data_IF_514102138660
#
_entry.id   IF_514102138660
#
_cell.length_a   1.000
_cell.length_b   1.000
_cell.length_c   1.000
_cell.angle_alpha   90.00
_cell.angle_beta   90.00
_cell.angle_gamma   90.00
#
_symmetry.space_group_name_H-M   'P 1'
#
loop_
_entity.id
_entity.type
_entity.pdbx_description
1 polymer ?
#
# COMPACT_ATOMS: atom_id res chain seq x y z
N UNK A 1 -38.48 -18.06 53.10
CA UNK A 1 -38.69 -16.79 52.51
C UNK A 1 -37.52 -15.92 51.94
N UNK A 2 -36.91 -15.54 50.75
CA UNK A 2 -37.69 -15.91 49.66
C UNK A 2 -36.65 -16.81 48.45
N UNK A 3 -37.45 -17.60 47.93
CA UNK A 3 -36.85 -18.32 46.38
C UNK A 3 -36.62 -17.21 45.58
N UNK A 4 -35.67 -17.26 44.77
CA UNK A 4 -35.11 -16.91 43.53
C UNK A 4 -35.93 -17.86 42.41
N UNK A 5 -36.67 -17.07 41.38
CA UNK A 5 -36.89 -18.21 40.36
C UNK A 5 -35.88 -18.90 39.70
N UNK A 6 -35.61 -20.19 39.70
CA UNK A 6 -34.69 -20.87 38.58
C UNK A 6 -35.36 -20.36 37.46
N UNK A 7 -35.28 -19.90 36.37
CA UNK A 7 -35.44 -19.57 35.06
C UNK A 7 -35.45 -21.07 34.41
N UNK A 8 -36.72 -21.91 34.28
CA UNK A 8 -36.20 -22.72 33.40
C UNK A 8 -36.32 -22.43 32.03
N UNK A 9 -35.11 -22.95 31.65
CA UNK A 9 -34.94 -23.03 29.99
C UNK A 9 -35.89 -24.07 29.44
N UNK A 10 -36.54 -23.56 28.05
CA UNK A 10 -37.17 -24.39 27.66
C UNK A 10 -36.26 -25.24 26.97
N UNK A 11 -36.56 -26.49 26.77
CA UNK A 11 -35.97 -27.55 25.95
C UNK A 11 -36.61 -27.29 24.12
N UNK A 12 -36.17 -25.99 23.29
CA UNK A 12 -36.63 -26.30 22.23
C UNK A 12 -36.37 -24.96 21.59
N UNK A 13 -35.76 -23.90 22.01
CA UNK A 13 -35.29 -22.60 20.91
C UNK A 13 -34.12 -23.02 20.60
N UNK A 14 -34.03 -22.48 19.06
CA UNK A 14 -33.02 -22.56 19.04
C UNK A 14 -32.07 -21.84 19.19
N UNK A 15 -30.08 -22.57 19.43
CA UNK A 15 -29.41 -21.96 20.14
C UNK A 15 -28.95 -20.79 19.08
N UNK A 16 -29.12 -19.53 19.51
CA UNK A 16 -29.11 -18.48 18.68
C UNK A 16 -27.40 -18.66 19.01
N UNK A 17 -27.04 -18.49 17.48
CA UNK A 17 -25.54 -18.85 16.86
C UNK A 17 -25.26 -17.60 16.60
N UNK A 18 -24.44 -16.34 17.09
CA UNK A 18 -24.02 -15.31 16.86
C UNK A 18 -22.58 -15.37 15.88
N UNK A 19 -22.30 -16.04 15.29
CA UNK A 19 -21.30 -16.37 14.97
C UNK A 19 -22.11 -16.58 13.51
N UNK A 20 -23.44 -17.11 13.12
CA UNK A 20 -23.95 -17.21 11.60
C UNK A 20 -23.98 -15.95 11.54
N UNK A 21 -24.65 -15.39 11.41
CA UNK A 21 -24.98 -13.87 10.65
C UNK A 21 -23.46 -13.20 9.74
N UNK A 22 -22.56 -13.69 11.00
CA UNK A 22 -21.08 -12.86 10.35
C UNK A 22 -20.69 -13.93 9.33
N UNK A 23 -21.20 -15.29 9.39
CA UNK A 23 -19.95 -16.16 8.29
C UNK A 23 -21.09 -16.16 7.11
N UNK A 24 -22.63 -16.00 7.56
CA UNK A 24 -23.32 -15.10 5.84
C UNK A 24 -22.59 -14.45 5.23
N UNK A 25 -22.63 -13.46 6.18
CA UNK A 25 -21.97 -11.98 5.54
C UNK A 25 -20.83 -12.20 4.29
N UNK A 26 -20.02 -13.17 5.39
CA UNK A 26 -18.26 -13.17 4.39
C UNK A 26 -18.57 -14.22 3.20
N UNK A 27 -19.76 -15.02 3.32
CA UNK A 27 -19.82 -15.94 2.22
C UNK A 27 -20.46 -15.40 1.26
N UNK A 28 -21.33 -14.31 1.60
CA UNK A 28 -21.93 -13.50 0.49
C UNK A 28 -21.13 -12.13 -0.20
N UNK A 29 -20.11 -12.17 0.77
CA UNK A 29 -19.24 -11.33 0.06
C UNK A 29 -17.86 -12.29 -0.91
N UNK A 30 -17.33 -13.02 -0.57
CA UNK A 30 -16.60 -14.36 -1.25
C UNK A 30 -17.58 -14.34 -2.89
N UNK A 31 -18.60 -14.60 -2.27
CA UNK A 31 -19.46 -15.00 -4.00
C UNK A 31 -19.80 -13.35 -4.52
N UNK A 32 -20.12 -12.27 -4.28
CA UNK A 32 -19.77 -11.00 -4.97
C UNK A 32 -18.33 -10.88 -6.10
N UNK A 33 -17.12 -10.80 -4.97
CA UNK A 33 -16.12 -11.09 -5.54
C UNK A 33 -15.75 -11.97 -6.48
N UNK A 34 -16.51 -13.81 -6.75
CA UNK A 34 -16.32 -14.44 -7.72
C UNK A 34 -17.06 -14.37 -9.20
N UNK A 35 -17.92 -12.89 -9.15
CA UNK A 35 -18.87 -12.72 -10.08
C UNK A 35 -18.05 -12.15 -11.45
N UNK A 36 -18.71 -11.16 -12.23
CA UNK A 36 -17.15 -10.65 -13.17
C UNK A 36 -16.39 -9.89 -12.69
N UNK A 37 -15.44 -9.09 -13.59
CA UNK A 37 -14.22 -8.59 -12.96
C UNK A 37 -15.10 -7.38 -12.84
N UNK A 38 -15.33 -6.75 -13.36
CA UNK A 38 -16.11 -5.35 -13.13
C UNK A 38 -17.60 -5.25 -13.83
N UNK A 39 -18.47 -4.68 -13.16
CA UNK A 39 -20.06 -4.39 -13.45
C UNK A 39 -19.87 -2.74 -14.14
N UNK A 40 -19.58 -2.47 -15.23
CA UNK A 40 -18.90 -0.91 -15.47
C UNK A 40 -19.79 -0.24 -15.53
N UNK A 41 -20.24 1.03 -14.52
CA UNK A 41 -20.93 2.18 -15.50
C UNK A 41 -20.16 3.31 -14.85
N UNK A 42 -20.15 4.30 -15.81
CA UNK A 42 -19.87 5.73 -15.55
C UNK A 42 -19.89 6.32 -14.77
N UNK A 43 -19.23 7.10 -13.76
CA UNK A 43 -19.71 8.10 -12.74
C UNK A 43 -20.71 8.78 -12.75
N UNK A 44 -21.76 9.39 -13.58
CA UNK A 44 -22.81 9.68 -13.61
C UNK A 44 -24.08 8.90 -13.44
N UNK A 45 -23.88 7.58 -14.15
CA UNK A 45 -24.70 6.38 -13.74
C UNK A 45 -25.05 5.86 -12.05
N UNK A 46 -23.78 5.78 -11.89
CA UNK A 46 -23.30 5.51 -10.51
C UNK A 46 -24.07 6.12 -9.69
N UNK A 47 -23.49 7.73 -10.04
CA UNK A 47 -24.13 9.00 -8.88
C UNK A 47 -25.66 8.89 -9.11
N UNK A 48 -26.07 8.22 -10.05
CA UNK A 48 -28.04 8.36 -10.09
C UNK A 48 -28.61 7.22 -9.46
N UNK A 49 -27.98 5.77 -9.78
CA UNK A 49 -28.29 4.85 -9.00
C UNK A 49 -28.50 4.60 -8.19
N UNK A 50 -27.54 5.41 -6.97
CA UNK A 50 -27.35 4.80 -5.43
C UNK A 50 -27.57 6.50 -4.64
N UNK A 51 -28.14 6.88 -3.91
CA UNK A 51 -27.45 7.79 -2.46
C UNK A 51 -26.05 7.34 -2.00
N UNK A 52 -25.29 8.40 -2.80
CA UNK A 52 -23.81 8.00 -2.07
C UNK A 52 -23.74 9.84 -0.84
N UNK A 53 -24.74 10.37 -0.89
CA UNK A 53 -24.66 11.37 0.16
C UNK A 53 -24.80 10.73 1.15
N UNK A 54 -23.80 11.66 2.55
CA UNK A 54 -23.79 11.18 3.67
C UNK A 54 -25.03 12.18 4.54
N UNK A 55 -26.21 11.60 4.82
CA UNK A 55 -27.32 12.08 6.34
C UNK A 55 -27.02 11.73 7.41
N UNK A 56 -27.39 13.27 7.92
CA UNK A 56 -27.56 13.82 9.44
C UNK A 56 -27.84 12.61 10.39
N UNK A 57 -28.78 11.92 9.65
CA UNK A 57 -29.12 10.57 10.57
C UNK A 57 -28.54 9.60 10.93
N UNK A 58 -28.06 8.55 11.79
CA UNK A 58 -27.66 7.19 11.54
C UNK A 58 -28.49 6.76 11.27
N UNK A 59 -27.64 5.48 10.30
CA UNK A 59 -28.71 4.44 9.12
C UNK A 59 -28.35 3.09 10.46
N UNK A 60 -29.45 2.21 10.06
CA UNK A 60 -29.60 0.95 10.64
C UNK A 60 -28.42 0.02 10.32
N UNK A 61 -28.15 -1.35 11.04
CA UNK A 61 -27.24 -2.27 10.54
C UNK A 61 -27.09 -2.72 9.28
N UNK A 62 -28.68 -3.39 9.03
CA UNK A 62 -28.89 -3.83 7.91
C UNK A 62 -28.99 -2.95 6.55
N UNK A 63 -29.05 -1.57 6.84
CA UNK A 63 -28.79 -0.56 5.31
C UNK A 63 -27.49 -0.61 5.41
N UNK A 64 -26.52 -0.39 6.29
CA UNK A 64 -24.72 -0.27 6.35
C UNK A 64 -24.07 -1.85 5.85
N UNK A 65 -25.15 -2.86 5.96
CA UNK A 65 -24.66 -3.99 5.28
C UNK A 65 -25.16 -4.33 3.90
N UNK A 66 -26.13 -3.50 3.41
CA UNK A 66 -26.57 -3.94 2.21
C UNK A 66 -25.84 -2.10 1.09
N UNK A 67 -25.38 -1.52 1.95
CA UNK A 67 -24.11 -0.42 1.48
C UNK A 67 -23.03 -1.11 1.28
N UNK A 68 -22.38 -1.79 2.13
CA UNK A 68 -21.02 -2.69 2.52
C UNK A 68 -21.58 -4.03 0.45
N UNK A 69 -22.21 -4.10 0.37
CA UNK A 69 -22.28 -5.57 -0.67
C UNK A 69 -22.52 -4.50 -2.41
N UNK A 70 -23.28 -3.25 -2.05
CA UNK A 70 -23.37 -1.92 -2.82
C UNK A 70 -22.25 -1.86 -3.72
N UNK A 71 -21.07 -1.76 -2.79
CA UNK A 71 -19.58 -0.84 -2.83
C UNK A 71 -19.14 -2.23 -3.36
N UNK A 72 -18.93 -3.28 -3.19
CA UNK A 72 -18.45 -4.51 -3.61
C UNK A 72 -18.99 -5.51 -4.92
N UNK A 73 -20.30 -5.16 -5.05
CA UNK A 73 -21.15 -5.33 -6.54
C UNK A 73 -20.51 -4.71 -7.37
N UNK A 74 -20.18 -3.27 -7.03
CA UNK A 74 -20.28 -2.48 -8.27
C UNK A 74 -18.16 -2.22 -8.34
N UNK A 75 -17.17 -2.58 -6.95
CA UNK A 75 -16.11 -2.56 -7.00
C UNK A 75 -15.27 -3.14 -8.28
N UNK A 76 -13.99 -3.06 -8.47
CA UNK A 76 -13.46 -3.65 -9.16
C UNK A 76 -12.89 -5.09 -8.44
N UNK A 77 -13.19 -6.27 -9.13
CA UNK A 77 -12.66 -7.47 -8.49
C UNK A 77 -10.62 -7.81 -9.03
N UNK A 78 -10.40 -7.33 -7.86
CA UNK A 78 -8.63 -7.31 -8.33
C UNK A 78 -7.83 -8.70 -8.19
N UNK A 79 -8.89 -9.53 -7.65
CA UNK A 79 -8.71 -10.84 -6.93
C UNK A 79 -8.87 -11.70 -8.47
N UNK A 80 -9.80 -11.62 -9.24
CA UNK A 80 -10.78 -12.36 -9.77
C UNK A 80 -9.40 -12.79 -11.31
N UNK A 81 -9.11 -14.32 -11.49
CA UNK A 81 -7.99 -14.97 -12.24
C UNK A 81 -7.92 -14.01 -13.81
N UNK A 82 -9.12 -13.51 -14.10
CA UNK A 82 -8.98 -12.62 -15.27
C UNK A 82 -8.55 -10.96 -15.42
N UNK A 83 -8.03 -10.56 -14.19
CA UNK A 83 -7.92 -9.48 -13.60
C UNK A 83 -6.41 -9.26 -14.43
N UNK A 84 -6.07 -8.13 -15.41
CA UNK A 84 -4.46 -8.12 -15.92
C UNK A 84 -4.14 -6.68 -16.31
N UNK A 85 -5.16 -5.63 -15.42
CA UNK A 85 -5.27 -4.38 -15.82
C UNK A 85 -3.80 -3.66 -14.78
N UNK A 86 -3.34 -3.99 -13.71
CA UNK A 86 -2.62 -3.65 -12.91
C UNK A 86 -1.52 -4.74 -12.29
N UNK A 87 -0.02 -3.99 -12.15
CA UNK A 87 0.75 -4.91 -11.30
C UNK A 87 0.49 -5.99 -10.20
N UNK A 88 -0.54 -5.21 -9.36
CA UNK A 88 -0.90 -5.89 -7.74
C UNK A 88 -2.83 -6.61 -8.63
N UNK A 89 -2.34 -7.89 -8.54
CA UNK A 89 -3.12 -8.49 -9.02
C UNK A 89 -3.43 -9.87 -7.84
N UNK A 90 -4.87 -10.63 -7.41
CA UNK A 90 -4.80 -11.91 -6.90
C UNK A 90 -5.42 -11.26 -5.65
N UNK A 91 -6.03 -12.51 -4.86
CA UNK A 91 -6.32 -12.32 -3.54
C UNK A 91 -5.77 -13.64 -2.97
N UNK A 92 -4.60 -13.02 -1.92
CA UNK A 92 -4.28 -14.23 -1.39
C UNK A 92 -4.72 -14.07 -0.11
N UNK A 93 -5.25 -15.01 0.15
CA UNK A 93 -6.12 -15.82 1.74
C UNK A 93 -5.47 -15.58 3.19
N UNK A 94 -4.29 -16.07 3.09
CA UNK A 94 -3.36 -15.62 4.30
C UNK A 94 -3.20 -14.09 4.30
N UNK A 95 -2.56 -13.54 3.12
CA UNK A 95 -2.71 -12.26 3.53
C UNK A 95 -3.87 -11.01 3.06
N UNK A 96 -5.08 -11.58 3.11
CA UNK A 96 -6.36 -11.16 3.68
C UNK A 96 -6.63 -11.27 5.19
N UNK A 97 -6.37 -12.44 5.41
CA UNK A 97 -6.34 -12.65 7.36
C UNK A 97 -5.46 -12.05 8.20
N UNK A 98 -4.38 -11.67 7.59
CA UNK A 98 -3.46 -11.36 8.44
C UNK A 98 -3.39 -9.29 8.29
N UNK A 99 -4.72 -9.13 7.00
CA UNK A 99 -5.17 -7.86 7.04
C UNK A 99 -6.41 -7.53 8.24
N UNK A 100 -7.41 -8.86 7.93
CA UNK A 100 -8.19 -8.60 8.84
C UNK A 100 -7.46 -8.34 10.53
N UNK A 101 -6.69 -9.56 10.90
CA UNK A 101 -6.21 -9.51 11.99
C UNK A 101 -5.29 -7.72 12.38
N UNK A 102 -4.90 -6.98 11.67
CA UNK A 102 -3.82 -5.81 11.23
C UNK A 102 -4.89 -4.95 11.80
N UNK A 103 -6.17 -4.57 11.00
CA UNK A 103 -7.31 -3.73 11.57
C UNK A 103 -7.51 -4.16 13.05
N UNK A 104 -7.79 -5.54 13.18
CA UNK A 104 -8.59 -5.84 14.52
C UNK A 104 -7.50 -5.58 15.75
N UNK A 105 -6.09 -5.27 15.07
CA UNK A 105 -4.79 -5.19 16.50
C UNK A 105 -5.07 -3.59 16.51
N UNK A 106 -5.45 -2.69 15.27
CA UNK A 106 -5.09 -1.27 15.42
C UNK A 106 -4.62 -0.63 15.71
N UNK A 107 -2.90 -0.73 15.97
CA UNK A 107 -2.06 -0.01 16.33
C UNK A 107 -0.99 0.81 15.36
N UNK A 108 -0.16 1.34 16.19
CA UNK A 108 0.74 2.14 15.12
C UNK A 108 2.20 1.15 15.03
N UNK A 109 3.22 1.95 14.50
CA UNK A 109 4.42 0.81 14.44
C UNK A 109 5.60 1.90 15.11
N UNK A 110 5.27 2.98 15.37
CA UNK A 110 6.25 4.30 15.95
C UNK A 110 7.08 3.41 17.26
N UNK A 111 6.44 2.98 18.28
CA UNK A 111 7.31 2.19 19.42
C UNK A 111 7.21 0.90 19.50
N UNK A 112 8.24 0.32 20.20
CA UNK A 112 7.97 -1.36 20.45
C UNK A 112 6.89 -1.44 21.80
N UNK A 113 6.62 -0.25 22.87
CA UNK A 113 6.11 -0.35 23.14
C UNK A 113 4.50 -0.55 23.02
N UNK A 114 4.09 0.07 22.28
CA UNK A 114 2.47 0.00 21.52
C UNK A 114 1.98 -0.86 20.41
N UNK A 115 3.53 -1.68 20.00
CA UNK A 115 3.34 -2.58 18.84
C UNK A 115 4.88 -3.62 18.59
N UNK A 116 4.77 -4.83 19.75
CA UNK A 116 5.87 -5.32 20.47
C UNK A 116 6.21 -6.33 19.34
N UNK A 117 5.01 -7.18 18.73
CA UNK A 117 5.26 -8.27 17.91
C UNK A 117 5.41 -7.83 16.73
N UNK A 118 4.52 -6.41 15.93
CA UNK A 118 4.69 -5.77 14.62
C UNK A 118 5.86 -5.38 14.33
N UNK A 119 6.89 -4.98 15.40
CA UNK A 119 8.22 -3.99 15.46
C UNK A 119 8.99 -5.67 14.81
N UNK A 120 9.10 -6.12 16.31
CA UNK A 120 9.90 -7.47 15.46
C UNK A 120 9.66 -8.10 14.13
N UNK A 121 8.00 -8.99 14.07
CA UNK A 121 8.20 -8.96 12.32
C UNK A 121 8.57 -7.98 11.51
N UNK A 122 8.66 -6.72 11.55
CA UNK A 122 9.09 -5.86 10.81
C UNK A 122 10.19 -6.37 10.50
N UNK A 123 11.17 -6.10 12.00
CA UNK A 123 12.42 -6.56 11.47
C UNK A 123 12.99 -7.40 11.08
N UNK A 124 12.82 -8.58 11.82
CA UNK A 124 13.15 -10.13 10.70
C UNK A 124 12.88 -10.68 9.34
N UNK A 125 11.73 -9.31 9.23
CA UNK A 125 11.55 -9.51 7.56
C UNK A 125 12.03 -8.64 6.63
N UNK A 126 12.33 -7.58 7.34
CA UNK A 126 13.10 -6.81 6.98
C UNK A 126 15.18 -7.28 6.27
N UNK A 127 15.51 -8.03 7.80
CA UNK A 127 16.56 -8.81 7.71
C UNK A 127 16.71 -10.28 6.63
N UNK A 128 15.78 -10.49 6.65
CA UNK A 128 15.39 -11.91 5.14
C UNK A 128 15.41 -11.09 4.19
N UNK A 129 14.80 -10.05 3.78
CA UNK A 129 14.83 -9.43 2.54
C UNK A 129 16.18 -8.86 2.17
N UNK A 130 17.29 -8.94 2.91
CA UNK A 130 18.34 -8.08 3.15
C UNK A 130 19.83 -9.72 2.49
N UNK A 131 19.16 -10.29 3.21
CA UNK A 131 19.43 -11.77 2.75
C UNK A 131 19.26 -12.18 1.38
N UNK A 132 17.91 -12.30 0.64
CA UNK A 132 17.84 -12.45 -0.21
C UNK A 132 18.54 -11.84 -1.20
N UNK A 133 18.42 -10.53 -1.00
CA UNK A 133 19.17 -9.19 -1.91
C UNK A 133 21.15 -9.48 -1.84
N UNK A 134 21.65 -10.66 -1.04
CA UNK A 134 22.75 -10.85 -0.91
C UNK A 134 23.78 -9.84 0.22
N UNK A 135 22.79 -9.20 0.61
CA UNK A 135 24.29 -8.50 1.88
C UNK A 135 24.30 -9.49 2.74
N UNK A 136 26.19 -9.87 3.43
CA UNK A 136 26.02 -10.43 4.19
C UNK A 136 25.52 -10.59 5.42
N UNK A 137 25.06 -11.45 5.64
CA UNK A 137 24.49 -12.07 7.29
C UNK A 137 22.94 -11.07 7.16
N UNK A 138 22.67 -10.47 6.38
CA UNK A 138 21.15 -9.26 6.15
C UNK A 138 21.58 -8.32 6.82
N UNK A 139 22.80 -8.11 6.83
CA UNK A 139 23.26 -6.39 7.43
C UNK A 139 23.36 -5.25 6.73
N UNK A 140 22.47 -4.52 7.33
CA UNK A 140 21.83 -3.08 6.68
C UNK A 140 20.55 -2.76 7.89
N UNK A 141 20.04 -1.98 7.42
CA UNK A 141 19.08 -1.24 7.90
C UNK A 141 17.90 -0.91 7.02
N UNK A 142 16.69 -1.06 6.97
CA UNK A 142 15.10 -0.52 5.99
C UNK A 142 13.94 0.03 7.25
N UNK A 143 13.27 0.03 6.52
CA UNK A 143 11.75 0.74 6.87
C UNK A 143 10.38 -0.38 5.93
N UNK A 144 9.33 -0.30 6.21
CA UNK A 144 8.29 -0.39 5.43
C UNK A 144 7.77 1.12 5.00
N UNK A 145 7.37 1.66 3.84
CA UNK A 145 6.99 2.65 3.27
C UNK A 145 5.66 2.20 2.67
N UNK A 146 4.97 3.72 2.58
CA UNK A 146 3.61 3.09 2.00
C UNK A 146 3.41 3.87 0.65
N UNK A 147 3.70 2.63 -0.02
CA UNK A 147 4.44 2.40 -1.72
C UNK A 147 5.67 2.65 -2.22
N UNK A 148 6.23 2.47 -3.46
CA UNK A 148 7.49 2.21 -3.65
C UNK A 148 7.69 3.68 -3.91
N UNK A 149 6.94 4.58 -4.30
CA UNK A 149 7.47 5.76 -4.92
C UNK A 149 8.23 6.43 -3.24
N UNK A 150 7.50 6.51 -2.27
CA UNK A 150 8.26 6.90 -0.86
C UNK A 150 9.13 5.91 -0.27
N UNK A 151 9.28 4.90 -0.98
CA UNK A 151 10.59 4.00 -0.94
C UNK A 151 12.62 4.85 -1.46
N UNK A 152 11.43 5.22 -2.87
CA UNK A 152 12.74 5.99 -3.43
C UNK A 152 13.10 7.40 -3.41
N UNK A 153 11.98 8.07 -3.00
CA UNK A 153 12.31 8.98 -1.87
C UNK A 153 13.33 9.02 -0.43
N UNK A 154 12.54 7.89 0.15
CA UNK A 154 13.72 7.50 0.64
C UNK A 154 15.21 7.45 1.11
N UNK A 155 15.42 6.95 -0.41
CA UNK A 155 16.70 6.51 -1.20
C UNK A 155 17.68 7.74 -1.76
N UNK A 156 16.83 8.23 -2.13
CA UNK A 156 17.25 9.58 -2.39
C UNK A 156 17.94 10.68 -1.20
N UNK A 157 16.59 10.69 -0.10
CA UNK A 157 16.89 11.41 0.96
C UNK A 157 17.92 11.26 1.97
N UNK A 158 18.63 9.84 1.85
CA UNK A 158 19.89 8.71 2.82
C UNK A 158 20.89 9.28 2.03
N UNK A 159 21.19 8.89 0.59
CA UNK A 159 22.29 9.40 -0.41
C UNK A 159 22.64 10.40 0.03
N UNK A 160 21.92 11.75 -0.22
CA UNK A 160 21.36 13.31 0.13
C UNK A 160 22.26 13.05 0.95
N UNK A 161 21.52 13.14 2.28
CA UNK A 161 22.06 13.03 3.80
C UNK A 161 23.48 12.16 3.87
N UNK A 162 23.81 11.44 3.36
CA UNK A 162 24.86 10.57 3.53
C UNK A 162 26.53 11.97 2.80
N UNK A 163 25.88 12.21 1.92
CA UNK A 163 27.19 12.86 0.79
C UNK A 163 27.10 14.61 1.09
N UNK A 164 26.00 14.90 1.88
CA UNK A 164 26.04 16.28 2.17
C UNK A 164 25.19 16.45 3.43
N UNK A 165 25.35 15.95 4.53
CA UNK A 165 24.43 16.55 5.99
C UNK A 165 24.12 17.45 6.16
N UNK A 166 25.04 18.72 5.72
CA UNK A 166 25.06 20.06 6.00
C UNK A 166 22.87 20.39 5.75
N UNK A 167 22.77 19.83 4.64
CA UNK A 167 21.54 20.64 4.02
C UNK A 167 20.78 20.30 4.85
N UNK A 168 20.77 19.36 5.45
CA UNK A 168 19.44 19.33 6.65
C UNK A 168 19.29 20.65 7.78
N UNK A 169 19.98 21.07 7.88
CA UNK A 169 20.04 22.61 8.68
C UNK A 169 20.44 23.40 7.90
N UNK A 170 21.22 23.72 6.59
CA UNK A 170 21.37 24.87 6.00
C UNK A 170 21.12 24.90 4.57
N UNK A 171 19.63 23.83 4.33
CA UNK A 171 18.96 23.94 3.26
C UNK A 171 19.87 23.24 1.52
N UNK A 172 18.99 23.30 0.68
CA UNK A 172 19.37 23.25 -0.78
C UNK A 172 20.17 24.18 -0.84
N UNK A 173 20.38 25.71 -0.63
CA UNK A 173 21.54 26.49 -1.06
C UNK A 173 22.79 26.13 -0.83
N UNK A 174 22.83 25.50 -0.19
CA UNK A 174 24.93 25.81 1.07
C UNK A 174 24.89 24.43 0.16
N UNK A 175 24.71 24.03 -0.64
CA UNK A 175 25.70 23.08 -1.36
C UNK A 175 25.79 23.45 -2.87
N UNK A 176 26.24 22.97 -3.73
CA UNK A 176 26.50 22.81 -5.20
C UNK A 176 25.16 21.91 -6.13
N UNK A 177 24.44 22.30 -7.05
CA UNK A 177 23.70 22.02 -7.99
C UNK A 177 23.45 20.27 -7.62
N UNK A 178 22.98 19.80 -7.35
CA UNK A 178 23.23 18.05 -7.49
C UNK A 178 22.42 17.13 -8.43
N UNK A 179 23.12 16.31 -9.19
CA UNK A 179 22.68 15.91 -9.91
C UNK A 179 21.87 14.52 -9.78
N UNK A 180 20.91 13.45 -10.16
CA UNK A 180 20.85 11.84 -10.51
C UNK A 180 20.81 11.46 -11.36
N UNK A 181 20.84 10.07 -11.91
CA UNK A 181 20.89 9.48 -12.86
C UNK A 181 20.06 8.44 -12.73
N UNK A 182 18.84 7.92 -13.90
CA UNK A 182 18.25 7.11 -13.76
C UNK A 182 17.32 6.63 -15.36
N UNK A 183 16.99 5.68 -15.32
CA UNK A 183 16.45 4.96 -16.73
C UNK A 183 15.40 6.07 -17.40
N UNK A 184 15.26 5.82 -18.66
CA UNK A 184 14.56 6.84 -19.73
C UNK A 184 12.58 5.49 -19.06
N UNK A 185 12.71 4.32 -19.25
CA UNK A 185 11.95 3.73 -18.55
C UNK A 185 11.16 3.40 -16.79
N UNK A 186 12.28 4.20 -16.28
CA UNK A 186 11.82 4.67 -14.55
C UNK A 186 10.21 4.87 -14.17
N UNK A 187 9.65 4.70 -13.49
CA UNK A 187 8.16 5.03 -12.95
C UNK A 187 8.23 6.59 -13.01
N UNK A 188 7.22 6.87 -13.38
CA UNK A 188 7.18 8.48 -13.05
C UNK A 188 7.03 9.25 -11.96
N UNK A 189 6.87 8.36 -11.03
CA UNK A 189 7.01 8.90 -9.18
C UNK A 189 8.82 9.60 -9.20
N UNK A 190 9.42 9.08 -10.06
CA UNK A 190 11.10 9.34 -9.98
C UNK A 190 11.41 10.44 -10.15
N UNK A 191 11.25 11.33 -11.22
CA UNK A 191 11.42 12.46 -11.53
C UNK A 191 10.51 13.92 -10.78
N UNK A 192 9.30 12.87 -10.41
CA UNK A 192 8.23 14.07 -9.37
C UNK A 192 9.17 14.10 -7.96
N UNK A 193 9.44 12.67 -7.69
CA UNK A 193 9.94 13.05 -6.13
C UNK A 193 11.27 14.24 -6.10
N UNK A 194 11.57 13.76 -7.28
CA UNK A 194 13.33 14.73 -7.17
C UNK A 194 13.36 16.07 -7.78
N UNK A 195 12.45 16.62 -8.41
CA UNK A 195 11.95 17.62 -8.82
C UNK A 195 11.50 17.99 -6.97
N UNK A 196 10.76 17.58 -6.41
CA UNK A 196 10.47 17.83 -5.02
C UNK A 196 11.46 18.20 -3.82
N UNK A 197 12.38 17.33 -4.35
CA UNK A 197 13.98 17.55 -3.38
C UNK A 197 14.60 18.24 -3.50
N UNK A 198 14.71 18.49 -4.93
CA UNK A 198 15.87 19.35 -5.55
C UNK A 198 15.50 20.83 -6.88
N UNK A 199 15.38 21.66 -5.66
CA UNK A 199 14.79 23.06 -6.75
C UNK A 199 15.12 23.10 -8.09
N UNK A 200 16.48 22.47 -8.30
CA UNK A 200 17.29 22.30 -9.58
C UNK A 200 17.95 21.56 -9.43
N UNK A 201 17.98 20.49 -9.65
CA UNK A 201 17.92 19.21 -9.96
C UNK A 201 17.52 18.97 -11.63
N UNK A 202 18.31 18.59 -12.28
CA UNK A 202 17.86 17.76 -13.63
C UNK A 202 17.64 16.41 -13.55
N UNK A 203 17.02 15.62 -14.25
CA UNK A 203 16.56 14.54 -14.19
C UNK A 203 17.68 14.49 -16.25
N UNK A 204 18.92 14.50 -16.20
CA UNK A 204 19.40 14.57 -17.37
C UNK A 204 20.58 13.09 -17.54
N UNK A 205 19.74 12.53 -18.79
CA UNK A 205 20.47 11.03 -19.02
C UNK A 205 19.19 10.12 -19.24
N UNK A 206 18.02 10.84 -20.03
CA UNK A 206 17.40 9.39 -20.25
C UNK A 206 18.11 8.69 -21.15
N UNK A 207 18.08 7.68 -21.07
CA UNK A 207 19.01 6.61 -21.72
C UNK A 207 18.47 5.57 -22.19
N UNK A 208 18.20 5.59 -23.77
CA UNK A 208 17.39 4.57 -24.27
C UNK A 208 17.13 3.39 -24.31
N UNK A 209 16.50 2.41 -24.58
CA UNK A 209 16.22 0.79 -24.44
C UNK A 209 17.43 -0.11 -24.79
N UNK A 210 17.95 -0.66 -23.37
CA UNK A 210 18.89 -1.60 -24.13
C UNK A 210 19.96 -1.80 -22.89
N UNK A 211 19.67 -1.88 -21.36
CA UNK A 211 19.81 -1.72 -20.00
C UNK A 211 20.98 -0.87 -19.81
N UNK A 212 21.12 0.19 -18.85
CA UNK A 212 21.37 1.17 -18.04
C UNK A 212 22.73 0.70 -18.73
N UNK A 213 23.65 1.44 -19.56
CA UNK A 213 25.38 0.78 -19.78
C UNK A 213 25.98 1.40 -18.92
N UNK A 214 26.91 1.04 -18.35
CA UNK A 214 27.68 1.63 -17.42
C UNK A 214 28.72 2.73 -18.09
N UNK A 215 29.02 2.61 -19.54
CA UNK A 215 29.70 3.44 -20.56
C UNK A 215 28.71 4.22 -20.45
N UNK A 216 27.68 4.63 -20.78
CA UNK A 216 26.70 5.68 -20.85
C UNK A 216 26.60 6.71 -19.63
N UNK A 217 26.49 5.88 -18.21
CA UNK A 217 26.06 6.66 -17.27
C UNK A 217 27.84 7.30 -16.98
N UNK A 218 28.81 6.98 -17.31
CA UNK A 218 30.20 7.21 -16.96
C UNK A 218 30.67 8.80 -18.17
N UNK A 219 30.22 8.92 -19.15
CA UNK A 219 30.04 9.39 -20.52
C UNK A 219 29.21 10.97 -19.84
N UNK A 220 27.33 10.62 -19.56
CA UNK A 220 27.25 12.03 -18.67
C UNK A 220 27.80 12.33 -17.25
N UNK A 221 28.27 11.55 -16.70
CA UNK A 221 28.70 12.48 -15.26
C UNK A 221 30.29 12.67 -15.95
N UNK A 222 30.77 12.96 -16.89
CA UNK A 222 32.19 13.27 -17.34
C UNK A 222 31.39 14.92 -18.45
N UNK A 223 30.38 14.85 -18.65
CA UNK A 223 29.62 16.24 -19.19
C UNK A 223 30.00 15.85 -20.85
N UNK A 224 30.76 14.72 -21.34
CA UNK A 224 30.51 14.37 -22.64
C UNK A 224 29.30 14.46 -23.56
N UNK A 225 28.75 15.32 -23.59
CA UNK A 225 27.05 15.49 -24.56
C UNK A 225 27.92 14.75 -25.99
N UNK A 226 26.99 13.95 -27.16
CA UNK A 226 26.77 13.95 -28.27
C UNK A 226 26.46 14.50 -28.86
N UNK A 227 27.40 15.32 -30.24
CA UNK A 227 27.03 16.02 -31.29
C UNK A 227 25.78 14.62 -32.44
N UNK A 228 24.55 15.41 -32.26
CA UNK A 228 24.21 14.12 -33.08
C UNK A 228 22.88 13.11 -32.03
N UNK A 229 21.61 13.44 -32.07
CA UNK A 229 20.86 13.55 -33.08
C UNK A 229 19.45 14.70 -33.33
#
# INVERSE_FOLDING_TARGET
RTGSPAATREEGDPVWDPERPTLAFLQEVMDILSTKVIDFHYPNELLQEYNWELADQPQNLEEILMHCQTTLKYAIKTGHPRYFNQLSTGLDMVGLAADWLTSTANTNMFTYEIAPVFVLLEYVTLKKMREIIGWPGGSGDGIFSPGGAISNMYAMMIARFKMFPEVKEKGMAAVPRLIAFTSEHVRVSVPSEFKMMFRKARVEGMIPRGSLSRRHLLRENKGERTAEE
#
